data_IF_305280012721
#
_entry.id   IF_305280012721
#
_cell.length_a   1.000
_cell.length_b   1.000
_cell.length_c   1.000
_cell.angle_alpha   90.00
_cell.angle_beta   90.00
_cell.angle_gamma   90.00
#
_symmetry.space_group_name_H-M   'P 1'
#
loop_
_entity.id
_entity.type
_entity.pdbx_description
1 polymer ?
#
# COMPACT_ATOMS: atom_id res chain seq x y z
N UNK A 1 4.22 2.45 32.45
CA UNK A 1 2.59 2.75 31.95
C UNK A 1 2.63 2.02 30.41
N UNK A 2 1.24 1.09 31.02
CA UNK A 2 0.55 -0.14 29.97
C UNK A 2 -0.18 0.55 29.74
N UNK A 3 -0.04 0.42 28.41
CA UNK A 3 -0.97 0.76 27.17
C UNK A 3 -1.87 -0.12 26.85
N UNK A 4 -2.93 -0.27 27.53
CA UNK A 4 -3.97 -1.32 27.66
C UNK A 4 -5.12 -0.84 25.64
N UNK A 5 -4.59 -1.31 24.93
CA UNK A 5 -5.38 -1.21 23.99
C UNK A 5 -6.83 -1.94 24.13
N UNK A 6 -8.05 -1.61 24.40
CA UNK A 6 -9.30 -1.92 24.13
C UNK A 6 -9.35 -3.80 24.80
N UNK A 7 -10.04 -3.58 25.88
CA UNK A 7 -10.99 -4.34 26.36
C UNK A 7 -11.04 -5.60 26.47
N UNK A 8 -9.53 -6.60 25.68
CA UNK A 8 -9.71 -7.50 26.41
C UNK A 8 -7.99 -7.98 26.97
N UNK A 9 -7.46 -8.58 28.00
CA UNK A 9 -6.46 -9.17 28.88
C UNK A 9 -5.68 -9.49 27.38
N UNK A 10 -4.77 -8.80 27.21
CA UNK A 10 -3.62 -9.09 26.44
C UNK A 10 -3.28 -10.37 26.96
N UNK A 11 -3.01 -11.45 26.58
CA UNK A 11 -2.20 -12.49 26.98
C UNK A 11 -0.93 -12.49 26.92
N UNK A 12 -0.07 -12.28 28.27
CA UNK A 12 1.42 -12.33 28.34
C UNK A 12 1.85 -13.80 27.86
N UNK A 13 2.45 -13.74 26.55
CA UNK A 13 2.62 -14.42 26.04
C UNK A 13 2.68 -14.38 24.13
N UNK A 14 1.95 -13.43 23.55
CA UNK A 14 2.06 -12.95 22.46
C UNK A 14 3.52 -12.85 22.03
N UNK A 15 4.18 -13.81 20.73
CA UNK A 15 5.34 -13.98 20.14
C UNK A 15 5.52 -12.20 19.48
N UNK A 16 5.80 -11.14 19.82
CA UNK A 16 5.38 -10.26 18.95
C UNK A 16 7.19 -10.07 18.04
N UNK A 17 6.95 -9.40 17.02
CA UNK A 17 8.06 -9.03 16.03
C UNK A 17 8.29 -7.49 15.55
N UNK A 18 9.36 -7.22 15.40
CA UNK A 18 9.96 -5.93 14.75
C UNK A 18 9.40 -6.43 13.33
N UNK A 19 9.05 -5.25 12.68
CA UNK A 19 9.14 -4.95 11.41
C UNK A 19 9.70 -3.53 10.75
N UNK A 20 10.28 -3.35 9.77
CA UNK A 20 10.05 -1.91 8.84
C UNK A 20 9.19 -1.96 8.14
N UNK A 21 8.53 -0.78 8.34
CA UNK A 21 7.27 -0.22 7.60
C UNK A 21 7.12 0.99 6.41
N UNK A 22 6.59 1.55 5.35
CA UNK A 22 6.08 2.52 4.86
C UNK A 22 5.06 2.37 4.41
N UNK A 23 3.44 3.77 5.02
CA UNK A 23 2.56 3.63 4.51
C UNK A 23 2.45 4.30 2.58
N UNK A 24 1.77 3.86 2.50
CA UNK A 24 0.54 4.92 0.92
C UNK A 24 -0.54 5.15 1.23
N UNK A 25 -0.70 6.43 1.45
CA UNK A 25 -2.47 6.18 1.63
C UNK A 25 -3.15 6.71 0.65
N UNK A 26 -3.91 5.63 -0.20
CA UNK A 26 -4.13 6.45 -1.99
C UNK A 26 -5.36 7.44 -1.67
N UNK A 27 -6.03 7.81 -0.07
CA UNK A 27 -7.09 9.04 -0.33
C UNK A 27 -7.34 8.77 0.58
N UNK A 28 -7.34 9.83 1.89
CA UNK A 28 -7.77 10.86 3.23
C UNK A 28 -9.08 10.43 3.28
N UNK A 29 -9.56 9.67 4.40
CA UNK A 29 -11.37 9.61 4.77
C UNK A 29 -10.79 10.27 6.35
N UNK A 30 -12.35 10.49 6.15
CA UNK A 30 -12.75 11.25 7.76
C UNK A 30 -11.87 12.19 7.92
N UNK A 31 -11.39 12.87 6.90
CA UNK A 31 -9.76 13.75 7.54
C UNK A 31 -8.49 13.03 8.48
N UNK A 32 -8.83 12.02 8.12
CA UNK A 32 -7.43 10.94 9.37
C UNK A 32 -6.38 11.26 8.52
N UNK A 33 -5.38 12.21 9.04
CA UNK A 33 -3.83 12.55 8.16
C UNK A 33 -2.52 11.59 9.04
N UNK A 34 -3.09 11.20 9.99
CA UNK A 34 -2.19 10.66 11.06
C UNK A 34 -2.50 9.06 11.58
N UNK A 35 -2.34 8.06 12.05
CA UNK A 35 -2.93 7.46 12.82
C UNK A 35 -1.56 7.01 13.88
N UNK A 36 -1.67 6.20 14.40
CA UNK A 36 -1.02 5.65 15.48
C UNK A 36 -0.70 4.32 15.44
N UNK A 37 0.69 3.96 16.02
CA UNK A 37 1.02 1.94 15.20
C UNK A 37 1.88 1.92 17.10
N UNK A 38 1.68 0.63 17.12
CA UNK A 38 2.31 0.01 18.37
C UNK A 38 4.10 -0.01 17.81
N UNK A 39 4.43 0.80 18.75
CA UNK A 39 6.23 1.01 18.51
C UNK A 39 7.26 0.22 18.03
N UNK A 40 8.41 -0.20 17.99
CA UNK A 40 9.45 -0.92 18.23
C UNK A 40 9.48 -1.90 19.30
N UNK A 41 9.36 -0.99 20.69
CA UNK A 41 10.15 -1.34 22.03
C UNK A 41 8.20 -2.68 22.66
N UNK A 42 7.45 -2.53 21.80
CA UNK A 42 6.18 -3.10 22.08
C UNK A 42 5.18 -2.09 22.87
N UNK A 43 5.52 -0.86 23.84
CA UNK A 43 4.90 -0.57 24.55
C UNK A 43 4.31 0.48 24.35
N UNK A 44 5.23 1.51 23.38
CA UNK A 44 4.75 3.12 23.30
C UNK A 44 3.99 2.94 21.73
N UNK A 45 3.18 3.86 21.79
CA UNK A 45 2.33 4.46 20.20
C UNK A 45 3.16 5.14 19.29
N UNK A 46 3.80 5.46 18.42
CA UNK A 46 4.42 6.44 17.72
C UNK A 46 3.65 6.53 16.68
N UNK A 47 3.03 8.16 16.46
CA UNK A 47 2.85 8.51 15.21
C UNK A 47 3.18 8.25 14.06
N UNK A 48 2.48 7.97 12.60
CA UNK A 48 2.42 7.78 11.97
C UNK A 48 1.48 8.82 10.67
N UNK A 49 2.17 9.43 9.61
CA UNK A 49 1.79 10.21 9.19
C UNK A 49 1.01 9.51 7.84
N UNK A 50 -0.10 9.63 7.31
CA UNK A 50 -0.56 9.06 6.21
C UNK A 50 -0.36 10.29 4.79
N UNK A 51 0.80 10.00 4.04
CA UNK A 51 0.72 10.90 2.88
C UNK A 51 0.13 9.84 1.91
N UNK A 52 -0.04 10.61 0.56
CA UNK A 52 -1.02 10.25 -1.01
C UNK A 52 1.06 9.66 -2.04
N UNK A 53 1.49 9.99 -1.25
CA UNK A 53 3.06 9.55 -1.53
C UNK A 53 3.65 8.13 -0.38
N UNK A 54 4.94 7.36 -0.91
CA UNK A 54 5.68 6.72 0.16
C UNK A 54 5.69 7.70 1.31
N UNK A 55 5.77 7.08 2.71
CA UNK A 55 6.35 7.82 3.84
C UNK A 55 7.96 7.16 3.58
N UNK A 56 8.90 7.54 4.68
CA UNK A 56 9.53 7.39 5.13
C UNK A 56 9.82 6.07 5.61
N UNK A 57 10.92 5.33 5.62
CA UNK A 57 10.70 4.15 6.54
C UNK A 57 10.72 4.15 8.15
N UNK A 58 9.97 3.87 8.54
CA UNK A 58 9.65 3.59 10.24
C UNK A 58 9.76 2.10 10.79
N UNK A 59 9.45 1.68 12.21
CA UNK A 59 9.27 0.56 12.61
C UNK A 59 8.33 0.54 13.63
N UNK A 60 7.94 -0.72 13.59
CA UNK A 60 6.58 -1.12 14.74
C UNK A 60 6.49 -2.81 14.87
N UNK A 61 5.96 -2.48 15.89
CA UNK A 61 6.28 -4.67 16.81
C UNK A 61 5.04 -4.53 16.29
N UNK A 62 4.52 -5.84 15.58
CA UNK A 62 3.28 -6.77 15.26
C UNK A 62 3.63 -7.43 16.58
N UNK A 63 1.90 -7.86 16.69
CA UNK A 63 1.39 -9.05 17.91
C UNK A 63 0.45 -9.99 17.24
N UNK A 64 1.07 -10.87 16.67
CA UNK A 64 -0.05 -12.27 16.31
C UNK A 64 0.36 -12.05 14.93
N UNK A 65 1.40 -11.29 14.18
CA UNK A 65 1.76 -11.38 12.63
C UNK A 65 0.64 -10.01 12.57
N UNK A 66 -0.05 -8.96 13.11
CA UNK A 66 -0.93 -8.46 13.03
C UNK A 66 -0.17 -7.06 13.10
N UNK A 67 -0.75 -6.05 12.17
CA UNK A 67 -0.54 -4.68 12.09
C UNK A 67 -1.25 -4.12 12.71
N UNK A 68 -1.46 -3.02 13.55
CA UNK A 68 -3.05 -2.54 13.90
C UNK A 68 -2.65 -1.13 14.03
N UNK A 69 -3.26 -0.24 13.40
CA UNK A 69 -3.51 1.37 13.34
C UNK A 69 -4.44 1.97 14.17
N UNK A 70 -4.58 3.04 14.54
CA UNK A 70 -5.59 3.42 15.91
C UNK A 70 -5.09 4.84 16.09
N UNK A 71 -6.61 5.49 15.82
CA UNK A 71 -6.57 6.89 16.98
C UNK A 71 -7.36 7.29 17.72
N UNK A 72 -6.52 8.09 18.55
CA UNK A 72 -7.21 8.49 19.84
C UNK A 72 -8.53 8.94 19.85
N UNK A 73 -9.73 8.37 20.32
CA UNK A 73 -11.23 8.65 20.52
C UNK A 73 -11.91 8.86 21.64
N UNK A 74 -11.70 9.65 22.45
CA UNK A 74 -11.18 10.51 23.74
C UNK A 74 -10.67 10.04 24.87
N UNK A 75 -11.52 10.12 26.13
CA UNK A 75 -10.82 9.03 27.47
C UNK A 75 -11.48 8.10 27.46
N UNK A 76 -10.64 7.41 27.97
CA UNK A 76 -11.80 5.82 28.66
C UNK A 76 -12.49 6.41 29.89
N UNK A 77 -13.38 5.28 30.42
CA UNK A 77 -13.95 5.45 31.66
C UNK A 77 -13.13 6.06 32.56
N UNK A 78 -12.46 6.20 32.81
CA UNK A 78 -11.40 6.36 34.23
C UNK A 78 -11.69 8.11 34.10
N UNK A 79 -11.70 8.38 33.06
CA UNK A 79 -11.56 9.93 32.56
C UNK A 79 -10.46 10.75 32.69
N UNK A 80 -9.08 9.94 32.25
CA UNK A 80 -7.48 10.28 32.46
C UNK A 80 -6.94 9.17 31.29
N UNK A 81 -6.97 8.12 30.74
CA UNK A 81 -6.16 7.60 30.07
C UNK A 81 -7.00 7.89 28.27
N UNK A 82 -6.10 7.96 27.46
CA UNK A 82 -6.61 7.96 26.21
C UNK A 82 -7.40 6.50 25.74
N UNK A 83 -8.40 6.64 25.14
CA UNK A 83 -9.36 6.21 24.57
C UNK A 83 -8.85 6.01 23.13
N UNK A 84 -8.61 4.64 22.51
CA UNK A 84 -8.02 4.44 21.17
C UNK A 84 -9.13 3.61 20.61
N UNK A 85 -9.79 3.95 19.01
CA UNK A 85 -10.44 3.09 17.98
C UNK A 85 -9.32 2.49 17.14
N UNK A 86 -9.64 1.75 16.60
CA UNK A 86 -8.91 0.91 15.67
C UNK A 86 -9.18 1.65 13.79
N UNK A 87 -8.35 2.37 13.27
CA UNK A 87 -8.40 2.51 12.43
C UNK A 87 -8.27 1.73 10.98
N UNK A 88 -7.50 1.05 11.17
CA UNK A 88 -7.05 -0.07 10.13
C UNK A 88 -6.63 -1.17 10.36
N UNK A 89 -6.28 -2.15 10.21
CA UNK A 89 -5.69 -3.51 10.83
C UNK A 89 -5.82 -4.90 9.21
N UNK A 90 -4.41 -5.41 9.38
CA UNK A 90 -3.87 -6.84 8.75
C UNK A 90 -2.93 -7.61 8.83
N UNK A 91 -2.98 -8.86 8.60
CA UNK A 91 -1.87 -10.08 8.65
C UNK A 91 -0.16 -9.68 8.00
N UNK A 92 0.30 -9.60 8.64
CA UNK A 92 1.75 -10.10 8.15
C UNK A 92 2.31 -11.16 7.90
N UNK A 93 2.60 -12.11 6.49
CA UNK A 93 3.12 -13.07 6.57
C UNK A 93 4.78 -12.97 7.89
N UNK A 94 4.88 -13.95 8.59
CA UNK A 94 5.86 -14.10 9.01
C UNK A 94 7.26 -13.97 8.67
N UNK A 95 7.17 -14.59 7.63
CA UNK A 95 8.56 -14.29 6.66
C UNK A 95 8.82 -12.60 5.80
N UNK A 96 7.82 -11.99 6.39
CA UNK A 96 8.02 -10.75 5.98
C UNK A 96 8.39 -9.46 6.39
N UNK A 97 9.62 -8.80 6.62
CA UNK A 97 10.40 -7.77 7.84
C UNK A 97 10.39 -6.64 6.76
N UNK A 98 10.09 -6.17 5.60
CA UNK A 98 9.87 -4.53 5.48
C UNK A 98 8.29 -4.91 4.35
N UNK A 99 7.75 -3.51 5.29
CA UNK A 99 6.51 -4.41 4.41
C UNK A 99 5.57 -2.50 3.86
N UNK A 100 5.07 -2.35 3.09
CA UNK A 100 4.11 -1.31 2.63
C UNK A 100 3.29 -1.54 2.54
N UNK A 101 2.31 -0.41 3.77
CA UNK A 101 1.06 -0.43 4.12
C UNK A 101 0.39 0.23 2.93
N UNK A 102 0.00 0.05 2.12
CA UNK A 102 -1.46 0.67 1.69
C UNK A 102 -2.54 0.83 2.04
N UNK A 103 -2.89 2.03 2.59
CA UNK A 103 -4.08 2.53 3.15
C UNK A 103 -5.42 2.78 1.83
N UNK A 104 -6.16 1.54 1.80
CA UNK A 104 -7.18 1.89 0.68
C UNK A 104 -8.78 2.21 1.50
N UNK A 105 -9.33 3.50 1.21
CA UNK A 105 -10.34 4.18 2.16
C UNK A 105 -12.08 2.49 1.95
N UNK A 106 -12.14 2.62 2.83
CA UNK A 106 -12.92 1.47 3.23
C UNK A 106 -14.82 2.13 2.78
N UNK A 107 -15.50 1.28 2.76
CA UNK A 107 -16.79 0.93 2.07
C UNK A 107 -17.76 1.86 3.17
N UNK A 108 -18.72 2.53 2.85
CA UNK A 108 -19.45 3.61 3.48
C UNK A 108 -20.00 2.66 4.84
N UNK A 109 -19.83 2.73 5.67
CA UNK A 109 -20.45 2.51 7.21
C UNK A 109 -19.81 0.95 7.17
N UNK A 110 -18.49 0.77 6.90
CA UNK A 110 -17.25 -0.08 7.54
C UNK A 110 -17.26 0.42 8.80
N UNK A 111 -16.86 -0.29 9.97
CA UNK A 111 -15.90 -0.89 11.38
C UNK A 111 -14.80 0.39 11.52
N UNK A 112 -14.34 -0.20 10.16
CA UNK A 112 -12.51 0.82 9.59
C UNK A 112 -12.60 1.43 8.87
N UNK A 113 -12.61 2.84 8.85
CA UNK A 113 -12.77 3.54 8.01
C UNK A 113 -11.34 3.15 6.87
N UNK A 114 -10.11 2.72 6.68
CA UNK A 114 -9.60 2.06 5.76
C UNK A 114 -9.60 0.66 5.43
N UNK A 115 -9.76 -0.19 4.30
CA UNK A 115 -8.26 -1.26 4.52
C UNK A 115 -7.19 -1.54 4.02
N UNK A 116 -6.20 -2.18 5.07
CA UNK A 116 -4.87 -2.42 4.61
C UNK A 116 -4.60 -3.15 3.44
N UNK A 117 -4.19 -3.33 2.62
CA UNK A 117 -3.04 -4.28 1.49
C UNK A 117 -1.54 -4.27 2.38
N UNK A 118 -1.07 -4.82 2.95
CA UNK A 118 0.52 -5.32 3.07
C UNK A 118 1.32 -5.69 1.90
N UNK A 119 2.11 -4.67 1.34
CA UNK A 119 2.55 -5.26 0.51
C UNK A 119 4.48 -5.69 0.62
N UNK A 120 5.03 -7.03 0.52
CA UNK A 120 6.34 -6.76 0.51
C UNK A 120 7.02 -5.72 -0.12
N UNK A 121 8.30 -4.93 0.98
CA UNK A 121 8.72 -3.54 0.56
C UNK A 121 10.38 -3.93 0.16
N UNK A 122 10.63 -5.10 0.52
CA UNK A 122 12.27 -5.29 0.52
C UNK A 122 13.14 -5.38 -0.95
N UNK A 123 14.09 -4.98 -1.24
CA UNK A 123 14.16 -4.32 -2.49
C UNK A 123 14.64 -5.93 -3.55
N UNK A 124 14.55 -7.19 -2.60
CA UNK A 124 14.69 -8.52 -3.32
C UNK A 124 13.49 -9.15 -3.99
N UNK A 125 12.41 -8.16 -3.17
CA UNK A 125 11.19 -8.90 -3.68
C UNK A 125 10.41 -8.04 -4.35
N UNK A 126 11.00 -6.75 -4.21
CA UNK A 126 10.61 -5.84 -5.54
C UNK A 126 11.70 -4.37 -5.61
N UNK A 127 12.72 -5.11 -6.50
CA UNK A 127 13.49 -4.18 -7.25
C UNK A 127 13.71 -3.32 -7.72
N UNK A 128 14.81 -2.47 -7.98
CA UNK A 128 14.50 -1.14 -8.29
C UNK A 128 14.61 -1.59 -9.93
N UNK A 129 13.93 -0.43 -10.47
CA UNK A 129 13.35 -0.69 -11.91
C UNK A 129 12.13 -1.34 -12.05
N UNK A 130 11.98 -2.43 -11.77
CA UNK A 130 10.28 -3.33 -12.14
C UNK A 130 9.01 -2.10 -11.49
N UNK A 131 8.13 -2.56 -11.69
CA UNK A 131 6.78 -2.23 -12.01
C UNK A 131 6.16 -3.15 -11.10
N UNK A 132 5.52 -2.72 -10.01
CA UNK A 132 4.00 -3.56 -9.55
C UNK A 132 2.63 -3.11 -10.08
N UNK A 133 2.51 -4.23 -10.24
CA UNK A 133 0.86 -3.95 -10.90
C UNK A 133 0.22 -4.38 -9.79
N UNK A 134 -1.35 -3.48 -9.59
CA UNK A 134 -1.83 -4.36 -8.33
C UNK A 134 -3.69 -3.46 -8.83
N UNK A 135 -4.30 -4.57 -8.71
CA UNK A 135 -5.52 -4.38 -9.68
C UNK A 135 -6.43 -4.50 -8.72
N UNK A 136 -7.12 -3.36 -8.27
CA UNK A 136 -8.37 -3.06 -7.34
C UNK A 136 -9.93 -3.20 -7.87
N UNK A 137 -9.63 -3.04 -9.43
CA UNK A 137 -10.93 -3.06 -10.30
C UNK A 137 -11.73 -4.29 -9.63
N UNK A 138 -12.70 -4.41 -10.44
CA UNK A 138 -13.73 -5.59 -10.21
C UNK A 138 -13.70 -6.45 -11.71
N UNK A 139 -13.00 -5.70 -12.80
CA UNK A 139 -12.46 -6.77 -13.78
C UNK A 139 -10.81 -7.02 -14.29
N UNK A 140 -10.65 -7.90 -15.14
CA UNK A 140 -9.23 -8.18 -15.77
C UNK A 140 -8.80 -6.69 -16.02
N UNK A 141 -7.88 -6.59 -15.91
CA UNK A 141 -6.46 -4.98 -16.78
C UNK A 141 -6.04 -6.09 -17.16
N UNK A 142 -5.12 -5.51 -18.21
CA UNK A 142 -4.04 -6.02 -19.12
C UNK A 142 -3.51 -4.69 -18.98
N UNK A 143 -1.89 -4.81 -19.01
CA UNK A 143 -0.88 -3.94 -18.92
C UNK A 143 -0.02 -4.16 -20.56
N UNK A 144 0.38 -3.04 -20.94
CA UNK A 144 1.36 -3.17 -21.95
C UNK A 144 1.98 -2.03 -21.54
N UNK A 145 3.70 -2.78 -21.38
CA UNK A 145 3.96 -1.64 -20.30
C UNK A 145 6.01 -1.91 -21.66
N UNK A 146 5.97 -1.18 -22.47
CA UNK A 146 7.30 -1.57 -23.86
C UNK A 146 7.32 -2.71 -24.74
N UNK A 147 8.16 -3.46 -24.27
CA UNK A 147 8.34 -4.90 -24.91
C UNK A 147 7.62 -6.02 -24.59
N UNK A 148 6.80 -5.31 -23.43
CA UNK A 148 5.83 -6.33 -22.89
C UNK A 148 4.40 -5.70 -23.16
N UNK A 149 4.08 -5.88 -24.67
CA UNK A 149 3.21 -5.91 -25.43
C UNK A 149 2.11 -6.07 -26.33
N UNK A 150 1.35 -6.03 -26.41
CA UNK A 150 0.65 -7.30 -27.58
C UNK A 150 0.31 -8.40 -26.90
N UNK A 151 0.65 -9.54 -27.50
CA UNK A 151 0.62 -10.65 -26.47
C UNK A 151 1.65 -10.85 -25.15
N UNK A 152 2.64 -9.99 -25.23
CA UNK A 152 2.89 -10.37 -24.06
C UNK A 152 2.78 -9.61 -22.71
N UNK A 153 1.62 -8.59 -22.96
CA UNK A 153 0.81 -8.15 -21.90
C UNK A 153 0.67 -8.78 -20.64
N UNK A 154 0.56 -8.53 -19.33
CA UNK A 154 0.19 -8.56 -18.00
C UNK A 154 -1.33 -8.50 -17.87
N UNK A 155 -2.06 -9.42 -17.98
CA UNK A 155 -2.97 -9.58 -17.22
C UNK A 155 -3.42 -9.68 -15.81
N UNK A 156 -4.07 -8.70 -14.65
CA UNK A 156 -3.93 -9.10 -13.68
C UNK A 156 -5.63 -9.01 -13.10
N UNK A 157 -5.56 -10.64 -12.98
CA UNK A 157 -7.04 -10.28 -12.37
C UNK A 157 -7.67 -9.31 -11.58
N UNK A 158 -8.99 -9.82 -10.86
CA UNK A 158 -9.46 -8.33 -9.97
C UNK A 158 -8.82 -8.66 -8.35
N UNK A 159 -7.95 -7.87 -7.53
CA UNK A 159 -7.33 -8.54 -6.48
C UNK A 159 -6.16 -8.87 -6.79
N UNK A 160 -6.00 -8.79 -7.87
CA UNK A 160 -4.33 -9.71 -8.27
C UNK A 160 -3.06 -9.26 -7.87
N UNK A 161 -1.99 -8.87 -7.96
CA UNK A 161 -0.66 -8.50 -7.87
C UNK A 161 0.25 -9.36 -9.01
N UNK A 162 0.82 -8.42 -9.88
CA UNK A 162 2.05 -9.01 -10.54
C UNK A 162 3.08 -7.98 -10.75
N UNK A 163 4.33 -8.65 -10.87
CA UNK A 163 5.14 -8.09 -11.63
C UNK A 163 5.46 -7.94 -12.40
N UNK A 164 5.92 -6.66 -13.35
CA UNK A 164 6.64 -6.46 -14.54
C UNK A 164 8.03 -6.30 -14.25
N UNK A 165 8.94 -6.56 -14.81
CA UNK A 165 10.69 -6.86 -14.81
C UNK A 165 11.22 -5.53 -15.38
N UNK A 166 12.04 -4.93 -15.50
CA UNK A 166 12.86 -3.55 -16.27
C UNK A 166 12.80 -3.88 -17.26
N UNK A 167 11.55 -3.00 -18.25
CA UNK A 167 11.69 -2.98 -19.32
C UNK A 167 13.08 -2.48 -20.24
N UNK A 168 13.48 -2.67 -21.02
CA UNK A 168 14.66 -2.79 -21.39
C UNK A 168 14.72 -1.96 -23.23
N UNK A 169 13.20 -2.05 -24.03
CA UNK A 169 13.15 -1.10 -25.09
C UNK A 169 13.22 -0.06 -24.59
N UNK A 170 13.45 1.16 -24.87
CA UNK A 170 13.29 2.39 -24.56
C UNK A 170 13.58 3.39 -25.41
N UNK A 171 13.08 4.65 -25.59
CA UNK A 171 13.61 5.50 -26.68
C UNK A 171 14.61 6.24 -25.75
N UNK A 172 15.55 7.69 -26.43
CA UNK A 172 16.79 8.23 -26.12
C UNK A 172 16.52 8.74 -25.12
N UNK A 173 15.18 8.93 -24.66
CA UNK A 173 14.94 9.65 -23.29
C UNK A 173 14.44 8.70 -21.86
N UNK A 174 14.94 7.86 -22.44
CA UNK A 174 14.70 6.61 -21.60
C UNK A 174 13.20 6.11 -21.18
N UNK A 175 12.13 7.06 -22.34
CA UNK A 175 10.70 6.23 -21.60
C UNK A 175 10.52 5.24 -23.06
N UNK A 176 9.33 4.56 -22.48
CA UNK A 176 8.58 3.20 -23.07
C UNK A 176 6.96 3.99 -22.91
N UNK A 177 6.68 3.09 -23.99
CA UNK A 177 4.86 3.18 -24.14
C UNK A 177 4.45 2.18 -23.05
N UNK A 178 3.29 2.86 -22.28
CA UNK A 178 2.39 1.98 -21.39
C UNK A 178 1.05 2.55 -21.93
N UNK A 179 0.27 1.47 -22.46
CA UNK A 179 -1.05 1.01 -22.38
C UNK A 179 -1.68 -0.05 -21.63
N UNK A 180 -2.90 0.77 -20.84
CA UNK A 180 -3.53 -0.27 -20.09
C UNK A 180 -4.95 0.05 -20.73
N UNK A 181 -5.04 -0.92 -20.12
CA UNK A 181 -7.05 -1.78 -20.61
C UNK A 181 -7.92 -2.40 -20.03
N UNK A 182 -8.74 -2.28 -19.55
CA UNK A 182 -9.66 -2.50 -18.98
C UNK A 182 -10.35 -4.03 -19.35
N UNK A 183 -10.98 -4.96 -19.12
CA UNK A 183 -11.97 -5.93 -19.64
C UNK A 183 -13.52 -5.28 -19.40
N UNK A 184 -13.63 -4.90 -20.81
CA UNK A 184 -15.46 -4.60 -21.39
C UNK A 184 -16.32 -6.10 -21.28
N UNK A 185 -17.43 -5.54 -22.17
CA UNK A 185 -18.10 -6.49 -22.51
C UNK A 185 -17.85 -7.15 -24.07
N UNK A 186 -17.47 -6.64 -24.67
CA UNK A 186 -16.87 -6.87 -25.85
C UNK A 186 -15.17 -7.06 -25.96
N UNK A 187 -14.54 -7.14 -25.03
CA UNK A 187 -12.78 -7.39 -24.96
C UNK A 187 -12.28 -6.17 -24.04
N UNK A 188 -10.95 -6.24 -24.41
CA UNK A 188 -10.63 -5.04 -23.63
C UNK A 188 -10.69 -3.64 -23.79
N UNK A 189 -10.67 -2.91 -23.62
CA UNK A 189 -10.79 -1.32 -23.68
C UNK A 189 -10.13 -0.34 -23.22
N UNK A 190 -9.32 0.25 -24.22
CA UNK A 190 -8.05 1.13 -23.52
C UNK A 190 -8.60 2.24 -22.94
N UNK A 191 -8.01 2.54 -21.59
CA UNK A 191 -8.47 3.85 -20.89
C UNK A 191 -7.15 4.87 -20.32
N UNK A 192 -6.18 3.98 -20.74
CA UNK A 192 -4.91 4.95 -20.53
C UNK A 192 -3.82 4.90 -21.77
N UNK A 193 -2.88 5.43 -21.97
CA UNK A 193 -2.18 5.65 -22.93
C UNK A 193 -1.28 6.17 -22.76
N UNK A 194 -0.24 6.12 -22.04
CA UNK A 194 1.21 6.77 -21.88
C UNK A 194 2.42 6.82 -21.66
N UNK A 195 3.72 7.57 -21.72
CA UNK A 195 4.94 7.09 -21.76
C UNK A 195 5.73 7.42 -20.22
N UNK A 196 6.01 6.22 -19.67
CA UNK A 196 6.90 6.10 -18.43
C UNK A 196 8.51 6.36 -18.93
N UNK A 197 8.63 6.66 -17.72
CA UNK A 197 10.70 6.95 -18.04
C UNK A 197 10.99 5.36 -16.95
N UNK A 198 12.09 4.39 -17.96
CA UNK A 198 13.08 3.85 -17.21
C UNK A 198 13.74 4.32 -16.13
N UNK A 199 13.79 4.14 -15.34
CA UNK A 199 15.09 4.10 -13.98
C UNK A 199 15.62 3.02 -13.23
N UNK A 200 16.59 3.26 -13.38
CA UNK A 200 17.68 1.54 -12.83
C UNK A 200 17.21 2.03 -11.02
N UNK A 201 17.02 3.65 -10.58
CA UNK A 201 17.05 3.65 -9.04
C UNK A 201 15.20 4.23 -8.88
N UNK A 202 14.54 3.75 -9.94
CA UNK A 202 13.21 4.03 -9.45
C UNK A 202 12.40 2.30 -9.52
N UNK A 203 11.43 2.48 -8.54
CA UNK A 203 10.20 1.65 -8.83
C UNK A 203 8.74 1.91 -9.01
N UNK A 204 8.22 1.45 -9.37
CA UNK A 204 6.69 2.48 -9.80
C UNK A 204 5.45 0.75 -9.30
N UNK A 205 4.94 2.15 -8.25
CA UNK A 205 3.52 0.72 -7.91
C UNK A 205 1.93 1.54 -8.93
N UNK A 206 1.80 0.78 -9.69
CA UNK A 206 0.33 0.98 -10.83
C UNK A 206 -0.86 0.48 -9.96
N UNK A 207 -1.93 1.43 -9.37
CA UNK A 207 -2.70 0.93 -8.94
C UNK A 207 -4.08 1.22 -9.67
N UNK A 208 -4.46 0.53 -10.43
CA UNK A 208 -6.03 0.23 -11.15
C UNK A 208 -7.24 0.05 -10.29
N UNK A 209 -7.68 1.24 -11.00
CA UNK A 209 -9.48 0.89 -9.71
C UNK A 209 -10.94 1.22 -10.55
N UNK A 210 -11.96 1.72 -9.80
CA UNK A 210 -12.88 2.15 -10.34
C UNK A 210 -13.31 3.10 -9.45
N UNK A 211 -13.04 4.74 -9.68
CA UNK A 211 -13.47 5.65 -9.01
C UNK A 211 -14.71 5.56 -8.15
N UNK A 212 -15.27 5.78 -7.09
CA UNK A 212 -16.22 5.21 -6.54
C UNK A 212 -17.04 6.49 -6.75
N UNK A 213 -16.25 7.52 -7.07
CA UNK A 213 -17.89 8.85 -7.04
C UNK A 213 -18.28 8.66 -8.65
N UNK A 214 -17.53 8.54 -9.87
CA UNK A 214 -17.74 8.79 -11.10
C UNK A 214 -17.78 7.22 -12.16
N UNK A 215 -17.68 6.64 -11.03
CA UNK A 215 -17.54 4.70 -11.46
C UNK A 215 -16.63 4.50 -12.93
N UNK A 216 -15.75 5.69 -13.30
CA UNK A 216 -15.01 5.65 -13.62
C UNK A 216 -13.62 4.51 -13.79
N UNK A 217 -13.02 3.59 -14.60
CA UNK A 217 -11.85 3.23 -14.45
C UNK A 217 -10.82 3.90 -14.67
N UNK A 218 -10.12 4.15 -13.44
CA UNK A 218 -8.72 5.09 -13.22
C UNK A 218 -7.02 4.21 -13.14
N UNK A 219 -6.14 4.85 -13.09
CA UNK A 219 -4.49 3.97 -12.78
C UNK A 219 -4.06 5.56 -12.01
N UNK A 220 -3.43 4.81 -10.84
CA UNK A 220 -2.85 5.89 -9.91
C UNK A 220 -1.57 5.05 -10.77
N UNK A 221 -0.04 5.95 -10.12
CA UNK A 221 0.87 5.31 -10.31
C UNK A 221 1.68 6.62 -9.47
N UNK A 222 2.05 5.59 -8.50
CA UNK A 222 3.40 5.78 -7.53
C UNK A 222 4.35 5.23 -7.92
N UNK A 223 5.72 6.66 -7.72
CA UNK A 223 6.96 6.53 -8.01
C UNK A 223 7.94 6.02 -6.58
N UNK A 224 8.97 5.32 -6.17
CA UNK A 224 9.62 5.12 -5.04
C UNK A 224 11.25 5.24 -5.73
N UNK A 225 11.40 6.30 -5.74
CA UNK A 225 13.43 6.95 -5.98
C UNK A 225 13.71 6.71 -4.54
N UNK A 226 14.23 5.72 -4.02
CA UNK A 226 15.18 6.13 -3.11
C UNK A 226 15.93 7.84 -2.86
N UNK A 227 16.16 7.13 -1.36
CA UNK A 227 16.58 9.04 -0.98
C UNK A 227 18.20 9.04 -1.95
N UNK A 228 18.32 10.31 -2.45
CA UNK A 228 19.61 10.42 -2.53
C UNK A 228 20.60 10.18 -1.54
N UNK A 229 21.54 9.45 -1.54
CA UNK A 229 22.76 8.86 -1.01
C UNK A 229 23.60 10.00 -0.80
N UNK A 230 23.05 10.56 0.21
CA UNK A 230 24.46 11.63 0.74
C UNK A 230 26.06 11.18 1.01
N UNK A 231 27.00 12.13 -0.30
CA UNK A 231 27.88 11.91 -0.34
C UNK A 231 28.91 11.28 0.55
#
# INVERSE_FOLDING_TARGET
>A
MALFLLGEPIAEGAEGRTITFRTLCFRHQDDVKEVKALGPDGQSLIPVKLYTTYSLPERMMLRDNQAIFVMEDGLSADGVSPKFRVVARTTVPSSVSQVLFVFLPAEKNASEPYKLIALQDDPKAFPYGNVRLLNLSPVPVRFHLGEQAGAKAKTVKPGGIEMVDRVQQVDDYNMYQVRIEFQGRKGFVPISSTRWKAADRKRDLAITYFDPDTKRPLVNVYKDVPPAAIP
#
